data_IF_921809736342
#
_entry.id   IF_921809736342
#
_cell.length_a   1.000
_cell.length_b   1.000
_cell.length_c   1.000
_cell.angle_alpha   90.00
_cell.angle_beta   90.00
_cell.angle_gamma   90.00
#
_symmetry.space_group_name_H-M   'P 1'
#
loop_
_entity.id
_entity.type
_entity.pdbx_description
1 polymer ?
#
# COMPACT_ATOMS: atom_id res chain seq x y z
N UNK A 1 2.25 12.46 8.01
CA UNK A 1 1.22 12.01 9.20
C UNK A 1 1.23 12.58 10.24
N UNK A 2 0.51 13.39 10.85
CA UNK A 2 0.29 13.65 12.53
C UNK A 2 -0.45 12.25 13.47
N UNK A 3 0.51 11.87 14.17
CA UNK A 3 0.54 10.44 14.84
C UNK A 3 -0.34 11.14 16.13
N UNK A 4 -1.43 10.54 16.23
CA UNK A 4 -2.09 11.15 17.58
C UNK A 4 -1.60 9.97 18.75
N UNK A 5 -1.58 10.32 19.78
CA UNK A 5 -1.27 9.26 20.99
C UNK A 5 -2.38 8.36 21.31
N UNK A 6 -3.57 8.93 21.23
CA UNK A 6 -4.64 8.28 21.15
C UNK A 6 -5.20 7.59 20.54
N UNK A 7 -4.56 7.29 19.31
CA UNK A 7 -4.78 6.56 18.18
C UNK A 7 -4.02 5.55 17.97
N UNK A 8 -2.55 5.54 18.58
CA UNK A 8 -1.64 4.34 18.68
C UNK A 8 -2.24 3.75 19.89
N UNK A 9 -2.27 3.96 21.09
CA UNK A 9 -3.05 3.44 22.02
C UNK A 9 -3.83 2.71 21.83
N UNK A 10 -5.08 3.25 21.14
CA UNK A 10 -5.94 2.58 20.30
C UNK A 10 -6.00 1.49 19.80
N UNK A 11 -4.63 1.46 18.99
CA UNK A 11 -4.65 0.41 17.93
C UNK A 11 -3.78 -0.48 18.63
N UNK A 12 -2.83 -0.16 19.47
CA UNK A 12 -1.62 -1.50 20.69
C UNK A 12 -3.25 -2.15 21.42
N UNK A 13 -4.04 -1.57 21.69
CA UNK A 13 -4.93 -1.72 22.51
C UNK A 13 -6.12 -2.86 21.79
N UNK A 14 -6.14 -3.01 20.25
CA UNK A 14 -6.72 -3.98 19.54
C UNK A 14 -5.86 -5.11 19.25
N UNK A 15 -4.38 -5.03 19.30
CA UNK A 15 -3.51 -5.98 19.26
C UNK A 15 -3.04 -6.70 20.38
N UNK A 16 -3.15 -6.26 21.85
CA UNK A 16 -2.74 -6.83 22.79
C UNK A 16 -3.96 -6.70 23.91
N UNK A 17 -5.12 -6.39 24.08
CA UNK A 17 -5.70 -6.50 24.63
C UNK A 17 -6.17 -5.06 25.60
N UNK A 18 -7.27 -4.85 26.09
CA UNK A 18 -7.42 -3.44 26.75
C UNK A 18 -7.10 -3.09 27.49
N UNK A 19 -6.23 -4.47 28.25
CA UNK A 19 -5.15 -3.95 29.74
C UNK A 19 -3.68 -2.94 29.14
N UNK A 20 -3.57 -2.85 27.90
CA UNK A 20 -2.49 -2.27 27.21
C UNK A 20 -2.34 -0.89 27.71
N UNK A 21 -1.36 -0.12 28.41
CA UNK A 21 -1.57 1.08 28.63
C UNK A 21 0.08 1.86 28.13
N UNK A 22 -0.11 2.64 27.06
CA UNK A 22 0.75 3.02 26.15
C UNK A 22 1.93 4.33 27.44
N UNK A 23 3.16 3.86 27.60
CA UNK A 23 4.12 4.29 28.39
C UNK A 23 4.86 5.79 27.57
N UNK A 24 5.40 5.63 26.61
CA UNK A 24 5.75 6.79 25.63
C UNK A 24 6.03 6.50 24.52
N UNK A 25 6.15 7.36 23.52
CA UNK A 25 6.89 7.11 22.06
C UNK A 25 8.14 8.14 22.08
N UNK A 26 8.93 7.53 21.40
CA UNK A 26 10.00 8.62 21.19
C UNK A 26 10.56 8.38 19.71
N UNK A 27 10.85 9.15 18.59
CA UNK A 27 11.37 9.25 17.68
C UNK A 27 12.56 8.75 17.33
N UNK A 28 13.35 7.97 16.53
CA UNK A 28 14.66 7.30 16.83
C UNK A 28 15.36 8.30 16.14
N UNK A 29 16.72 8.71 16.23
CA UNK A 29 17.64 9.25 14.71
C UNK A 29 17.42 10.40 15.20
N UNK A 30 16.55 11.12 15.99
CA UNK A 30 16.63 12.55 16.62
C UNK A 30 18.20 13.42 17.55
N UNK A 31 18.88 12.32 17.82
CA UNK A 31 20.17 12.56 18.55
C UNK A 31 21.83 12.48 17.97
N UNK A 32 21.98 12.68 16.65
CA UNK A 32 22.53 12.34 16.17
C UNK A 32 23.59 14.09 15.41
N UNK A 33 24.34 14.31 15.70
CA UNK A 33 24.91 15.64 15.40
C UNK A 33 26.12 15.42 14.23
N UNK A 34 26.14 14.68 14.03
CA UNK A 34 27.25 14.56 12.39
C UNK A 34 26.87 14.32 10.92
N UNK A 35 27.25 14.81 10.37
CA UNK A 35 26.97 14.25 8.80
C UNK A 35 27.06 13.34 8.22
N UNK A 36 28.00 12.13 9.00
CA UNK A 36 27.96 10.64 8.63
C UNK A 36 26.96 9.77 9.15
N UNK A 37 26.01 10.29 10.07
CA UNK A 37 25.21 9.61 10.62
C UNK A 37 24.09 9.00 9.55
N UNK A 38 24.00 10.38 8.83
CA UNK A 38 22.40 10.39 7.79
C UNK A 38 22.52 9.51 7.21
N UNK A 39 23.26 8.49 6.59
CA UNK A 39 23.48 7.47 5.58
C UNK A 39 22.81 6.39 6.14
N UNK A 40 22.41 6.04 7.49
CA UNK A 40 21.98 4.76 8.25
C UNK A 40 20.46 5.08 8.02
N UNK A 41 20.01 6.49 7.79
CA UNK A 41 18.24 5.90 7.38
C UNK A 41 17.34 6.00 6.52
N UNK A 42 17.34 4.97 6.08
CA UNK A 42 17.14 5.25 4.47
C UNK A 42 15.43 5.04 4.62
N UNK A 43 14.78 5.03 4.45
CA UNK A 43 13.18 4.89 4.08
C UNK A 43 11.87 5.35 4.75
N UNK A 44 12.07 6.27 6.50
CA UNK A 44 11.11 6.41 7.18
C UNK A 44 11.60 7.26 8.65
N UNK A 45 10.83 7.75 9.30
CA UNK A 45 11.45 8.01 10.61
C UNK A 45 10.73 7.39 11.38
N UNK A 46 11.21 5.78 12.27
CA UNK A 46 11.22 5.20 13.05
C UNK A 46 10.81 5.79 14.44
N UNK A 47 9.65 5.37 14.84
CA UNK A 47 9.22 5.88 16.29
C UNK A 47 8.81 4.54 17.11
N UNK A 48 10.09 4.70 18.06
CA UNK A 48 9.90 3.90 19.49
C UNK A 48 8.93 4.42 19.91
N UNK A 49 7.95 2.81 20.96
CA UNK A 49 6.99 2.74 21.17
C UNK A 49 6.91 2.18 22.19
N UNK A 50 6.53 2.51 23.67
CA UNK A 50 6.70 1.91 24.93
C UNK A 50 5.68 1.61 25.40
N UNK A 51 5.23 0.42 26.40
CA UNK A 51 4.19 0.10 26.39
C UNK A 51 4.00 -0.92 27.22
N UNK A 52 3.31 -1.15 27.92
CA UNK A 52 2.92 -2.28 29.27
C UNK A 52 1.23 -3.09 29.29
N UNK A 53 1.64 -4.24 29.29
CA UNK A 53 0.44 -5.11 29.62
C UNK A 53 0.83 -6.08 30.47
N UNK A 54 -0.29 -5.85 31.33
CA UNK A 54 -0.60 -6.93 32.52
C UNK A 54 0.43 -7.01 33.42
N UNK A 55 1.14 -5.78 33.44
CA UNK A 55 2.49 -5.64 34.06
C UNK A 55 3.93 -5.90 33.62
N UNK A 56 3.63 -6.36 32.42
CA UNK A 56 5.09 -6.21 31.62
C UNK A 56 4.75 -5.38 30.68
N UNK A 57 6.39 -4.95 30.96
CA UNK A 57 6.99 -3.58 29.79
C UNK A 57 7.01 -4.09 28.02
N UNK A 58 7.35 -3.54 27.23
CA UNK A 58 7.03 -3.89 26.05
C UNK A 58 7.83 -2.83 25.56
N UNK A 59 8.34 -3.20 24.05
CA UNK A 59 8.85 -1.95 23.18
C UNK A 59 8.62 -2.79 21.98
N UNK A 60 8.50 -1.35 20.67
CA UNK A 60 8.03 -1.70 19.13
C UNK A 60 8.38 -0.71 18.53
N UNK A 61 8.84 -0.56 17.47
CA UNK A 61 8.99 0.10 16.09
C UNK A 61 7.99 0.21 15.43
N UNK A 62 7.74 1.36 15.22
CA UNK A 62 6.21 1.85 14.38
C UNK A 62 7.13 1.94 13.36
N UNK A 63 7.46 2.19 12.33
CA UNK A 63 7.92 2.79 10.74
C UNK A 63 6.93 2.53 9.96
N UNK A 64 7.28 4.01 8.70
CA UNK A 64 6.12 3.71 7.97
C UNK A 64 7.46 4.20 6.51
N UNK A 65 7.08 4.12 5.45
CA UNK A 65 8.06 4.55 4.46
C UNK A 65 7.73 6.17 3.85
N UNK A 66 8.82 7.03 3.67
CA UNK A 66 8.66 8.30 3.10
C UNK A 66 8.45 8.17 1.90
N UNK A 67 7.64 9.33 1.47
CA UNK A 67 7.34 9.37 -0.34
C UNK A 67 8.84 9.82 -0.48
N UNK A 68 9.24 8.96 -1.56
CA UNK A 68 10.16 9.31 -2.48
C UNK A 68 10.24 9.32 -3.87
N UNK A 69 10.85 10.49 -4.84
CA UNK A 69 10.26 10.38 -5.97
C UNK A 69 11.68 9.35 -6.62
N UNK A 70 11.26 8.78 -7.31
CA UNK A 70 12.52 7.78 -8.32
C UNK A 70 12.95 6.51 -7.86
N UNK A 71 12.27 5.86 -6.66
CA UNK A 71 12.76 4.43 -6.10
C UNK A 71 11.55 4.20 -5.92
N UNK A 72 10.20 3.64 -6.90
CA UNK A 72 9.54 3.17 -6.12
C UNK A 72 8.49 3.11 -5.01
N UNK A 73 8.69 4.14 -4.39
CA UNK A 73 8.00 4.57 -2.73
C UNK A 73 7.28 5.62 -3.23
N UNK A 74 7.30 6.50 -4.48
CA UNK A 74 6.54 7.59 -4.77
C UNK A 74 5.11 7.59 -4.37
N UNK A 75 4.49 6.17 -5.07
CA UNK A 75 2.87 5.88 -5.22
C UNK A 75 2.71 5.48 -3.66
N UNK A 76 1.14 5.53 -3.38
CA UNK A 76 0.78 4.52 -2.06
C UNK A 76 0.83 3.52 -1.81
N UNK A 77 0.07 2.18 -3.40
CA UNK A 77 0.19 1.49 -3.84
C UNK A 77 1.72 0.44 -3.47
N UNK A 78 2.77 0.98 -4.37
CA UNK A 78 4.05 0.81 -4.13
C UNK A 78 4.65 0.56 -2.56
N UNK A 79 4.37 1.15 -1.87
CA UNK A 79 4.73 1.26 -0.64
C UNK A 79 3.60 0.30 0.58
N UNK A 80 2.76 0.29 0.11
CA UNK A 80 1.37 -0.88 0.76
C UNK A 80 2.50 -2.07 0.40
N UNK A 81 2.25 -2.56 -1.32
CA UNK A 81 3.26 -3.75 -1.35
C UNK A 81 3.85 -4.06 -0.77
N UNK A 82 5.54 -3.07 -0.80
CA UNK A 82 6.41 -3.44 -0.12
C UNK A 82 6.11 -3.74 1.81
N UNK A 83 5.35 -2.73 2.26
CA UNK A 83 4.89 -3.21 3.86
C UNK A 83 4.30 -4.48 3.97
N UNK A 84 3.54 -5.16 3.12
CA UNK A 84 2.51 -6.15 3.05
C UNK A 84 3.49 -7.50 3.30
N UNK A 85 4.40 -7.18 1.93
CA UNK A 85 5.66 -8.05 1.69
C UNK A 85 6.87 -7.93 3.38
N UNK A 86 7.27 -7.30 3.31
CA UNK A 86 8.10 -7.25 4.65
C UNK A 86 7.53 -7.84 5.74
N UNK A 87 6.30 -7.43 6.18
CA UNK A 87 5.25 -8.90 7.13
C UNK A 87 5.61 -10.23 7.32
N UNK A 88 5.10 -10.70 6.00
CA UNK A 88 5.66 -11.71 5.49
C UNK A 88 7.31 -12.13 5.81
N UNK A 89 7.94 -11.51 4.93
CA UNK A 89 9.42 -11.86 5.42
C UNK A 89 10.18 -12.09 6.31
N UNK A 90 10.10 -10.78 6.76
CA UNK A 90 10.52 -10.78 8.54
C UNK A 90 10.51 -11.81 9.19
N UNK A 91 9.21 -12.20 9.49
CA UNK A 91 8.70 -13.27 9.87
C UNK A 91 9.20 -14.82 9.50
N UNK A 92 9.55 -14.87 8.74
CA UNK A 92 10.21 -16.51 8.07
C UNK A 92 11.39 -16.16 7.98
N UNK A 93 12.54 -14.96 8.07
CA UNK A 93 14.12 -15.46 8.49
C UNK A 93 14.55 -15.65 9.57
N UNK A 94 15.17 -16.48 9.86
CA UNK A 94 16.04 -16.53 11.06
C UNK A 94 17.14 -15.33 11.58
N UNK A 95 17.03 -15.52 12.88
CA UNK A 95 17.54 -13.97 13.60
C UNK A 95 17.29 -12.83 13.36
N UNK A 96 16.02 -12.64 12.93
CA UNK A 96 15.55 -11.31 12.23
C UNK A 96 14.55 -10.65 13.18
N UNK A 97 14.62 -9.46 13.48
CA UNK A 97 13.37 -8.71 14.17
C UNK A 97 12.26 -9.02 13.36
N UNK A 98 11.15 -9.54 14.10
CA UNK A 98 9.49 -9.88 13.84
C UNK A 98 8.87 -8.81 13.49
N UNK A 99 8.08 -8.62 12.36
CA UNK A 99 7.43 -8.10 12.11
C UNK A 99 5.85 -8.29 13.70
N UNK A 100 5.60 -7.59 14.14
CA UNK A 100 4.27 -7.58 15.32
C UNK A 100 3.32 -7.65 14.13
N UNK A 101 3.00 -6.99 13.33
CA UNK A 101 1.63 -6.40 12.64
C UNK A 101 2.15 -5.74 11.34
N UNK A 102 1.32 -5.41 10.66
CA UNK A 102 1.26 -4.71 9.34
C UNK A 102 0.41 -3.86 9.06
N UNK A 103 -0.01 -2.69 8.96
CA UNK A 103 -1.60 -1.71 9.30
C UNK A 103 -1.48 -0.82 8.14
N UNK A 104 -2.66 0.17 8.25
CA UNK A 104 -2.03 1.80 7.49
C UNK A 104 -3.26 2.88 7.88
N UNK A 105 -2.60 3.58 7.90
CA UNK A 105 -3.05 4.82 8.21
C UNK A 105 -4.53 5.65 7.60
N UNK A 106 -5.60 5.82 8.19
CA UNK A 106 -6.87 6.34 7.46
C UNK A 106 -6.30 8.05 7.57
N UNK A 107 -6.69 8.46 6.78
CA UNK A 107 -7.17 10.19 6.11
C UNK A 107 -7.35 10.51 7.90
N UNK A 108 -7.82 10.13 8.39
CA UNK A 108 -8.52 10.56 10.04
C UNK A 108 -6.91 10.33 10.97
N UNK A 109 -6.06 9.89 10.38
CA UNK A 109 -4.71 9.65 11.50
C UNK A 109 -4.82 8.28 12.19
N UNK A 110 -5.80 7.40 12.20
CA UNK A 110 -6.26 6.27 12.87
C UNK A 110 -5.49 5.40 12.11
N UNK A 111 -4.87 3.91 13.39
CA UNK A 111 -4.42 2.55 12.81
C UNK A 111 -5.09 1.96 12.66
N UNK A 112 -5.17 1.12 11.62
CA UNK A 112 -5.68 -0.15 11.30
C UNK A 112 -5.25 -1.37 10.61
N UNK A 113 -4.93 -2.17 11.61
CA UNK A 113 -4.64 -3.35 11.05
C UNK A 113 -5.13 -4.12 9.97
N UNK A 114 -3.65 -5.39 9.34
CA UNK A 114 -4.06 -5.75 8.06
C UNK A 114 -3.41 -6.85 7.87
N UNK A 115 -2.84 -7.31 9.31
CA UNK A 115 -1.72 -8.33 9.74
C UNK A 115 -2.49 -9.96 9.57
N UNK A 116 -3.85 -9.80 9.50
CA UNK A 116 -4.77 -10.94 9.08
C UNK A 116 -5.25 -11.53 8.12
N UNK A 117 -5.10 -10.31 7.08
CA UNK A 117 -5.17 -10.29 5.66
C UNK A 117 -4.79 -11.81 5.07
N UNK A 118 -6.07 -12.26 4.14
CA UNK A 118 -4.51 -13.48 3.52
C UNK A 118 -4.83 -13.23 1.94
N UNK A 119 -6.08 -12.51 1.59
CA UNK A 119 -6.07 -11.62 0.21
C UNK A 119 -7.38 -10.70 0.12
N UNK A 120 -7.08 -9.60 -0.47
CA UNK A 120 -7.15 -8.52 -0.86
C UNK A 120 -8.13 -8.30 -2.01
N UNK A 121 -9.43 -7.70 -2.11
CA UNK A 121 -10.33 -8.07 -3.09
C UNK A 121 -10.65 -6.76 -3.58
N UNK A 122 -11.07 -6.26 -4.69
CA UNK A 122 -11.63 -5.04 -5.12
C UNK A 122 -13.32 -5.17 -5.46
N UNK A 123 -14.29 -4.31 -5.05
CA UNK A 123 -16.00 -4.56 -4.83
C UNK A 123 -15.74 -3.03 -5.57
N UNK A 124 -16.59 -3.53 -6.66
CA UNK A 124 -17.03 -2.86 -8.16
C UNK A 124 -18.34 -2.87 -8.23
N UNK A 125 -18.67 -1.38 -8.86
CA UNK A 125 -20.46 -1.48 -9.35
C UNK A 125 -20.28 -2.29 -10.67
N UNK A 126 -21.89 -3.30 -10.32
CA UNK A 126 -22.11 -4.21 -11.56
C UNK A 126 -22.72 -3.38 -12.30
N UNK A 127 -21.97 -3.39 -13.46
CA UNK A 127 -22.31 -2.76 -15.02
C UNK A 127 -23.61 -3.90 -16.01
N UNK A 128 -24.56 -3.43 -16.05
CA UNK A 128 -25.25 -4.71 -16.58
C UNK A 128 -24.70 -4.89 -18.32
N UNK A 129 -25.07 -5.60 -18.42
CA UNK A 129 -24.65 -5.97 -20.16
C UNK A 129 -24.07 -7.92 -20.25
N UNK A 130 -23.86 -8.01 -21.41
CA UNK A 130 -23.72 -9.15 -21.85
C UNK A 130 -22.02 -9.11 -21.99
N UNK A 131 -21.08 -10.34 -21.40
CA UNK A 131 -19.91 -10.47 -21.84
C UNK A 131 -19.79 -10.16 -23.12
N UNK A 132 -18.38 -9.65 -23.92
CA UNK A 132 -18.13 -9.30 -24.83
C UNK A 132 -17.73 -10.54 -25.64
N UNK A 133 -17.28 -11.48 -25.23
CA UNK A 133 -16.62 -12.46 -25.44
C UNK A 133 -17.58 -13.56 -25.92
N UNK A 134 -18.67 -13.91 -26.06
CA UNK A 134 -19.74 -14.18 -26.67
C UNK A 134 -19.90 -13.74 -27.82
N UNK A 135 -20.17 -12.75 -28.14
CA UNK A 135 -19.81 -11.76 -29.51
C UNK A 135 -18.93 -12.19 -30.33
N UNK A 136 -17.43 -12.20 -29.91
CA UNK A 136 -16.27 -12.54 -30.36
C UNK A 136 -16.18 -14.00 -30.94
N UNK A 137 -16.80 -14.70 -30.16
CA UNK A 137 -16.78 -16.50 -30.41
C UNK A 137 -17.92 -16.31 -31.39
N UNK A 138 -18.93 -16.03 -31.58
CA UNK A 138 -19.84 -15.91 -32.83
C UNK A 138 -19.17 -15.23 -33.81
N UNK A 139 -18.55 -14.01 -33.81
CA UNK A 139 -17.91 -13.47 -35.02
C UNK A 139 -16.94 -14.35 -35.53
N UNK A 140 -16.14 -15.36 -34.82
CA UNK A 140 -15.42 -16.48 -35.10
C UNK A 140 -15.76 -17.60 -35.84
N UNK A 141 -17.46 -17.77 -35.56
CA UNK A 141 -17.95 -19.20 -36.40
C UNK A 141 -18.70 -17.86 -37.47
N UNK A 142 -19.54 -17.19 -37.53
CA UNK A 142 -20.67 -16.84 -38.40
C UNK A 142 -20.06 -15.46 -39.15
N UNK A 143 -19.19 -14.86 -39.10
CA UNK A 143 -18.32 -13.85 -39.46
C UNK A 143 -18.86 -12.44 -38.91
N UNK A 144 -18.44 -11.35 -38.88
CA UNK A 144 -18.97 -9.84 -38.22
C UNK A 144 -20.36 -9.30 -39.34
N UNK A 145 -20.92 -8.47 -38.52
CA UNK A 145 -22.04 -7.88 -38.84
C UNK A 145 -21.94 -6.58 -38.60
N UNK A 146 -22.71 -5.85 -39.09
CA UNK A 146 -22.58 -4.39 -38.91
C UNK A 146 -23.15 -3.88 -37.86
N UNK A 147 -23.79 -4.56 -36.91
CA UNK A 147 -23.74 -4.65 -35.12
C UNK A 147 -22.55 -4.23 -34.79
N UNK A 148 -22.05 -5.28 -35.39
CA UNK A 148 -19.97 -5.60 -34.45
C UNK A 148 -19.59 -4.42 -34.96
N UNK A 149 -19.82 -4.04 -35.96
CA UNK A 149 -18.69 -2.53 -36.44
C UNK A 149 -19.22 -1.63 -35.64
N UNK A 150 -20.45 -1.49 -35.47
CA UNK A 150 -20.95 -0.07 -34.61
C UNK A 150 -20.46 -0.61 -33.01
N UNK A 151 -20.17 -1.50 -32.60
CA UNK A 151 -19.72 -1.77 -31.42
C UNK A 151 -18.59 -1.64 -31.05
N UNK A 152 -17.67 -1.96 -32.32
CA UNK A 152 -16.22 -1.87 -32.31
C UNK A 152 -16.22 -0.25 -32.22
N UNK A 153 -16.97 0.92 -33.26
CA UNK A 153 -16.45 2.29 -33.48
C UNK A 153 -16.74 2.90 -31.76
N UNK A 154 -18.01 1.83 -31.43
CA UNK A 154 -18.38 2.80 -30.12
C UNK A 154 -17.34 2.32 -29.19
N UNK A 155 -16.65 1.29 -29.21
CA UNK A 155 -15.31 0.92 -27.88
C UNK A 155 -14.67 1.21 -27.96
N UNK A 156 -13.79 1.80 -30.06
CA UNK A 156 -13.01 2.70 -30.54
C UNK A 156 -12.62 4.20 -29.93
N UNK A 157 -14.22 4.98 -29.70
CA UNK A 157 -14.66 5.64 -29.43
C UNK A 157 -14.77 6.12 -27.90
N UNK A 158 -15.27 5.18 -27.21
CA UNK A 158 -15.04 5.40 -25.48
C UNK A 158 -12.89 5.18 -25.37
N UNK A 159 -12.53 4.47 -25.94
CA UNK A 159 -10.97 4.46 -25.65
C UNK A 159 -10.36 5.68 -26.36
N UNK A 160 -10.86 6.23 -27.12
CA UNK A 160 -10.54 7.89 -27.52
C UNK A 160 -10.42 8.85 -26.36
N UNK A 161 -11.77 8.76 -26.22
CA UNK A 161 -11.96 9.79 -25.15
C UNK A 161 -11.37 9.73 -23.74
N UNK A 162 -11.18 8.66 -23.24
CA UNK A 162 -10.96 8.30 -22.01
C UNK A 162 -8.97 8.79 -21.99
N UNK A 163 -8.17 8.17 -23.27
CA UNK A 163 -6.98 8.90 -23.59
C UNK A 163 -6.91 10.13 -24.49
N UNK A 164 -7.72 10.77 -24.37
CA UNK A 164 -7.77 12.47 -25.00
C UNK A 164 -7.73 12.72 -23.17
N UNK A 165 -8.21 12.42 -22.07
CA UNK A 165 -7.62 12.85 -20.52
C UNK A 165 -5.94 12.62 -20.19
N UNK A 166 -5.90 13.99 -20.55
CA UNK A 166 -4.39 13.69 -19.70
C UNK A 166 -4.24 14.03 -18.11
N UNK A 167 -3.08 13.71 -17.88
CA UNK A 167 -2.88 13.84 -16.12
C UNK A 167 -1.46 14.18 -15.96
N UNK A 168 -0.94 15.35 -15.44
CA UNK A 168 0.61 15.47 -15.33
C UNK A 168 0.91 14.87 -13.77
N UNK A 169 1.08 13.98 -13.81
CA UNK A 169 1.25 12.97 -12.81
C UNK A 169 2.26 12.24 -13.29
N UNK A 170 3.56 12.63 -12.85
CA UNK A 170 5.10 12.18 -13.39
C UNK A 170 5.64 10.87 -11.93
N UNK A 171 4.77 11.10 -11.05
CA UNK A 171 5.58 9.39 -10.78
C UNK A 171 4.70 8.43 -10.81
N UNK A 172 3.03 9.01 -11.81
CA UNK A 172 2.52 7.86 -12.37
C UNK A 172 3.37 7.01 -13.16
N UNK A 173 3.43 8.12 -13.63
CA UNK A 173 4.40 8.05 -15.39
C UNK A 173 5.84 6.95 -15.23
N UNK A 174 5.98 7.41 -14.39
CA UNK A 174 7.62 6.67 -14.32
C UNK A 174 6.99 4.95 -13.03
N UNK A 175 5.62 5.24 -12.33
CA UNK A 175 5.54 3.67 -12.03
C UNK A 175 5.38 2.87 -13.13
N UNK A 176 4.40 3.64 -14.04
CA UNK A 176 4.10 2.77 -15.26
C UNK A 176 5.45 1.99 -16.47
N UNK A 177 5.98 2.98 -16.23
CA UNK A 177 7.86 2.61 -17.32
C UNK A 177 7.99 1.18 -16.25
N UNK A 178 8.05 1.57 -14.78
CA UNK A 178 8.82 0.55 -14.28
C UNK A 178 7.94 -1.13 -14.82
N UNK A 179 6.76 -1.18 -13.95
CA UNK A 179 5.96 -2.13 -14.27
C UNK A 179 5.47 -2.47 -15.76
N UNK A 180 6.00 -1.88 -16.74
CA UNK A 180 6.11 -2.33 -18.07
C UNK A 180 7.62 -2.93 -19.00
N UNK A 181 8.71 -2.67 -18.26
CA UNK A 181 10.11 -2.68 -18.18
C UNK A 181 10.52 -3.87 -17.19
N UNK A 182 9.93 -3.95 -16.19
CA UNK A 182 9.83 -4.81 -15.12
C UNK A 182 10.49 -4.02 -13.75
N UNK A 183 10.52 -4.52 -12.85
CA UNK A 183 11.18 -3.93 -11.55
C UNK A 183 12.88 -4.80 -11.37
N UNK A 184 13.48 -3.90 -12.03
CA UNK A 184 14.72 -3.99 -12.21
C UNK A 184 15.79 -4.26 -10.17
N UNK A 185 15.31 -4.84 -9.69
CA UNK A 185 16.04 -5.48 -8.59
C UNK A 185 16.31 -6.88 -8.67
#
# INVERSE_FOLDING_TARGET
LDLKKANLEAYLKRLYGRGLVLISTRRMGETIATTEDVKGFGYGSPLLVEYEVKGKKGSAVLSSMRVQHGFGHDHFSDRARIMIWQNSAFNHLPNHARSLDVGYFTEKGKLVSAGDAREYFLLMEKIEGKEYFFDLERIKENGATDLDYDRVLALSNYLAEIHAQKDDCPPLYLRKIRETIGDGE
#
